data_IF_048272688904
#
_entry.id   IF_048272688904
#
_cell.length_a   1.000
_cell.length_b   1.000
_cell.length_c   1.000
_cell.angle_alpha   90.00
_cell.angle_beta   90.00
_cell.angle_gamma   90.00
#
_symmetry.space_group_name_H-M   'P 1'
#
loop_
_entity.id
_entity.type
_entity.pdbx_description
1 polymer ?
#
# COMPACT_ATOMS: atom_id res chain seq x y z
N UNK A 1 4.07 4.23 23.98
CA UNK A 1 4.72 5.17 22.72
C UNK A 1 3.68 5.85 21.80
N UNK A 2 4.67 7.02 22.21
CA UNK A 2 3.80 8.45 21.05
C UNK A 2 4.43 8.13 19.63
N UNK A 3 3.74 8.59 18.58
CA UNK A 3 3.72 8.54 17.45
C UNK A 3 4.93 9.39 16.58
N UNK A 4 5.93 9.44 16.02
CA UNK A 4 6.76 10.57 16.18
C UNK A 4 5.78 11.80 14.83
N UNK A 5 6.31 13.12 14.76
CA UNK A 5 5.93 13.69 14.41
C UNK A 5 6.12 13.44 12.46
N UNK A 6 5.54 13.98 11.57
CA UNK A 6 5.94 13.62 9.54
C UNK A 6 6.38 14.89 9.46
N UNK A 7 7.00 15.13 8.64
CA UNK A 7 7.13 16.48 7.67
C UNK A 7 7.20 16.32 5.91
N UNK A 8 5.79 16.89 5.75
CA UNK A 8 5.50 17.00 4.67
C UNK A 8 5.39 18.35 4.14
N UNK A 9 6.31 18.65 2.99
CA UNK A 9 6.66 20.21 2.30
C UNK A 9 6.91 21.44 3.25
N UNK A 10 7.39 21.68 4.67
CA UNK A 10 7.29 22.59 5.12
C UNK A 10 6.61 22.40 6.43
N UNK A 11 5.41 21.95 6.19
CA UNK A 11 4.22 21.99 7.59
C UNK A 11 4.80 20.57 8.53
N UNK A 12 4.73 20.46 9.56
CA UNK A 12 4.95 19.67 10.89
C UNK A 12 3.37 19.13 11.10
N UNK A 13 2.78 18.04 10.93
CA UNK A 13 2.01 17.02 11.02
C UNK A 13 2.13 16.68 12.35
N UNK A 14 1.18 16.99 13.81
CA UNK A 14 0.99 16.32 14.52
C UNK A 14 1.05 14.67 14.20
N UNK A 15 1.49 14.41 15.36
CA UNK A 15 1.44 12.68 15.34
C UNK A 15 -0.14 12.25 15.90
N UNK A 16 -0.61 10.98 14.78
CA UNK A 16 -2.42 11.04 14.97
C UNK A 16 -2.29 9.23 15.79
N UNK A 17 -2.79 9.56 16.95
CA UNK A 17 -3.10 8.23 17.84
C UNK A 17 -3.86 7.37 17.27
N UNK A 18 -3.34 6.17 17.16
CA UNK A 18 -4.05 4.75 17.42
C UNK A 18 -4.45 4.25 18.14
N UNK A 19 -5.00 3.25 18.62
CA UNK A 19 -5.23 2.75 19.38
C UNK A 19 -4.87 1.26 18.80
N UNK A 20 -4.68 0.77 17.90
CA UNK A 20 -4.82 -0.30 17.87
C UNK A 20 -3.21 -1.02 16.91
N UNK A 21 -2.78 -1.91 17.01
CA UNK A 21 -1.20 -2.54 16.90
C UNK A 21 -1.54 -2.47 15.08
N UNK A 22 -0.26 -1.84 14.62
CA UNK A 22 0.37 -2.42 13.22
C UNK A 22 0.54 -3.72 12.61
N UNK A 23 -0.44 -4.21 11.71
CA UNK A 23 -0.30 -5.26 11.30
C UNK A 23 -0.46 -5.40 9.63
N UNK A 24 0.49 -6.17 9.39
CA UNK A 24 1.35 -6.15 7.54
C UNK A 24 0.52 -7.79 6.85
N UNK A 25 -0.04 -8.07 6.00
CA UNK A 25 0.15 -9.46 5.18
C UNK A 25 0.81 -9.71 5.06
N UNK A 26 1.64 -11.41 5.62
CA UNK A 26 3.10 -11.74 5.54
C UNK A 26 3.16 -12.16 4.02
N UNK A 27 2.65 -12.30 3.18
CA UNK A 27 2.60 -12.40 1.81
C UNK A 27 2.37 -10.94 1.21
N UNK A 28 2.84 -9.89 1.38
CA UNK A 28 2.63 -8.76 1.32
C UNK A 28 3.67 -8.35 -0.08
N UNK A 29 5.04 -9.16 -0.59
CA UNK A 29 5.65 -8.71 -0.94
C UNK A 29 5.48 -9.49 -2.53
N UNK A 30 4.70 -10.74 -2.16
CA UNK A 30 4.31 -11.83 -3.26
C UNK A 30 3.27 -11.26 -4.09
N UNK A 31 1.94 -10.40 -3.01
CA UNK A 31 1.31 -10.06 -3.60
C UNK A 31 1.08 -8.36 -4.82
N UNK A 32 2.43 -7.90 -3.85
CA UNK A 32 2.56 -6.44 -4.94
C UNK A 32 3.44 -6.93 -6.18
N UNK A 33 4.29 -8.45 -6.39
CA UNK A 33 4.83 -8.48 -7.23
C UNK A 33 3.45 -8.82 -8.05
N UNK A 34 2.79 -9.79 -8.05
CA UNK A 34 1.53 -10.00 -8.84
C UNK A 34 0.53 -9.05 -9.11
N UNK A 35 0.46 -8.04 -7.90
CA UNK A 35 -0.01 -7.06 -8.96
C UNK A 35 0.74 -6.26 -9.78
N UNK A 36 1.67 -5.59 -9.45
CA UNK A 36 2.76 -5.06 -10.57
C UNK A 36 2.54 -5.66 -12.16
N UNK A 37 2.60 -7.20 -12.00
CA UNK A 37 2.41 -8.08 -13.32
C UNK A 37 1.18 -7.79 -13.78
N UNK A 38 -0.07 -7.66 -12.85
CA UNK A 38 -1.00 -7.87 -13.84
C UNK A 38 -0.98 -6.47 -14.00
N UNK A 39 -1.38 -5.40 -13.34
CA UNK A 39 -1.65 -3.96 -14.31
C UNK A 39 -0.30 -3.91 -15.16
N UNK A 40 0.36 -4.43 -15.39
CA UNK A 40 1.37 -4.86 -16.99
C UNK A 40 0.45 -5.36 -18.09
N UNK A 41 -0.44 -6.34 -17.54
CA UNK A 41 -1.52 -6.88 -18.65
C UNK A 41 -2.60 -6.24 -18.62
N UNK A 42 -3.22 -5.98 -17.60
CA UNK A 42 -4.56 -5.54 -17.73
C UNK A 42 -4.93 -4.72 -18.66
N UNK A 43 -4.30 -3.58 -19.32
CA UNK A 43 -4.56 -2.78 -20.36
C UNK A 43 -5.40 -1.90 -19.78
N UNK A 44 -5.47 -1.63 -17.93
CA UNK A 44 -6.35 -0.54 -17.09
C UNK A 44 -5.02 0.69 -17.61
N UNK A 45 -3.81 0.76 -17.59
CA UNK A 45 -2.96 1.80 -18.23
C UNK A 45 -3.02 2.32 -19.46
N UNK A 46 -3.16 3.30 -20.04
CA UNK A 46 -3.27 3.55 -21.60
C UNK A 46 -1.77 4.04 -21.88
N UNK A 47 -0.85 4.42 -20.90
CA UNK A 47 0.80 4.67 -20.89
C UNK A 47 1.28 4.28 -20.12
N UNK A 48 2.89 4.08 -20.49
CA UNK A 48 3.82 3.72 -19.14
C UNK A 48 3.83 4.53 -18.02
N UNK A 49 3.87 5.65 -18.27
CA UNK A 49 3.67 7.18 -17.17
C UNK A 49 2.54 6.73 -15.80
N UNK A 50 1.42 6.42 -17.02
CA UNK A 50 0.27 6.12 -16.07
C UNK A 50 0.60 4.47 -15.08
N UNK A 51 1.11 4.16 -15.59
CA UNK A 51 1.45 2.76 -14.78
C UNK A 51 2.27 2.53 -14.33
N UNK A 52 3.69 3.63 -14.12
CA UNK A 52 4.77 4.08 -13.40
C UNK A 52 3.35 4.98 -11.74
N UNK A 53 2.71 6.09 -12.08
CA UNK A 53 1.99 6.34 -11.16
C UNK A 53 1.18 5.37 -10.41
N UNK A 54 0.33 4.16 -10.85
CA UNK A 54 -0.56 3.62 -10.42
C UNK A 54 0.78 2.57 -9.70
N UNK A 55 1.69 2.25 -9.77
CA UNK A 55 2.44 1.71 -9.38
C UNK A 55 2.74 2.06 -8.04
N UNK A 56 3.37 3.59 -8.02
CA UNK A 56 3.93 4.23 -7.08
C UNK A 56 2.82 4.59 -6.00
N UNK A 57 1.64 4.37 -5.94
CA UNK A 57 0.70 4.41 -5.13
C UNK A 57 0.95 3.69 -3.65
N UNK A 58 1.30 2.52 -4.46
CA UNK A 58 2.04 0.97 -2.98
C UNK A 58 0.31 0.69 -2.62
N UNK A 59 -0.74 0.43 -3.91
CA UNK A 59 -1.65 0.06 -2.99
C UNK A 59 -2.10 -1.50 -2.87
N UNK A 60 -0.99 -1.91 -2.98
CA UNK A 60 -1.03 -3.65 -2.51
C UNK A 60 -0.37 -3.50 -1.02
N UNK A 61 0.41 -2.59 -0.66
CA UNK A 61 0.96 -2.64 0.76
C UNK A 61 -0.47 -1.69 1.93
N UNK A 62 -0.82 -1.09 1.15
CA UNK A 62 -2.47 -0.43 2.13
C UNK A 62 -3.24 -1.82 2.16
N UNK A 63 -3.48 -2.57 0.96
CA UNK A 63 -4.56 -3.59 1.12
C UNK A 63 -4.04 -4.40 1.98
N UNK A 64 -2.51 -4.81 2.23
CA UNK A 64 -2.03 -6.00 2.89
C UNK A 64 -1.97 -5.19 4.61
N UNK A 65 -1.60 -4.29 4.72
CA UNK A 65 -2.23 -3.33 6.11
C UNK A 65 -3.53 -2.93 6.44
N UNK A 66 -4.62 -3.32 5.55
CA UNK A 66 -6.23 -3.50 5.46
C UNK A 66 -6.80 -4.71 6.02
N UNK A 67 -6.29 -5.48 5.30
CA UNK A 67 -6.50 -6.64 5.70
C UNK A 67 -5.46 -8.12 5.89
N UNK A 68 -4.69 -8.08 6.94
CA UNK A 68 -3.54 -8.64 7.52
C UNK A 68 -3.62 -9.92 7.21
N UNK A 69 -4.94 -10.87 7.92
CA UNK A 69 -5.58 -11.68 7.93
C UNK A 69 -6.01 -12.67 6.41
N UNK A 70 -6.66 -11.91 5.29
CA UNK A 70 -6.97 -11.84 4.21
C UNK A 70 -6.25 -13.76 3.44
N UNK A 71 -7.24 -14.50 2.87
CA UNK A 71 -6.65 -15.18 2.38
C UNK A 71 -6.39 -14.88 1.12
N UNK A 72 -5.20 -15.97 0.27
CA UNK A 72 -4.72 -15.04 -1.02
C UNK A 72 -5.65 -14.55 -2.26
N UNK A 73 -6.69 -15.57 -2.16
CA UNK A 73 -7.91 -14.92 -3.21
C UNK A 73 -9.47 -14.96 -2.23
N UNK A 74 -9.52 -14.51 -1.11
CA UNK A 74 -10.88 -13.78 -0.90
C UNK A 74 -11.74 -15.12 -0.35
N UNK A 75 -11.54 -15.94 0.70
CA UNK A 75 -12.82 -16.19 1.01
C UNK A 75 -13.01 -16.21 2.73
#
# INVERSE_FOLDING_TARGET
>A
MGSAASRVSGVELPPVFCPFESAVHPRVRQVEKRAVEWIGDSGMCATERERAWTVATHSADFFARFAPVADEDGC
#
